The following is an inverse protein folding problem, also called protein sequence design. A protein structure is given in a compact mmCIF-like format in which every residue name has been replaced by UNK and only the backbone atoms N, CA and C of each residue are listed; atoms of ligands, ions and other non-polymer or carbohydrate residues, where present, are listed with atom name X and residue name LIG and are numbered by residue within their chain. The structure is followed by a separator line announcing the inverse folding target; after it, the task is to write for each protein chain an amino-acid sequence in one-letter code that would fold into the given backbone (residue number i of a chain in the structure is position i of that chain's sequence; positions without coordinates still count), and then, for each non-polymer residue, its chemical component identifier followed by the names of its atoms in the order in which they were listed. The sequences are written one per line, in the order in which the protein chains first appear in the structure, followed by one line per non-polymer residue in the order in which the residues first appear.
data_IF_551256995175
#
_entry.id   IF_551256995175
#
_cell.length_a   1.000
_cell.length_b   1.000
_cell.length_c   1.000
_cell.angle_alpha   90.00
_cell.angle_beta   90.00
_cell.angle_gamma   90.00
#
_symmetry.space_group_name_H-M   'P 1'
#
loop_
_entity.id
_entity.type
_entity.pdbx_description
1 polymer ?
#
# COMPACT_ATOMS: atom_id res chain seq x y z
N UNK A 1 -4.22 37.63 -23.50
CA UNK A 1 -4.00 36.43 -22.91
C UNK A 1 -3.11 35.70 -21.74
N UNK A 2 -3.32 36.05 -20.31
CA UNK A 2 -2.36 35.98 -19.21
C UNK A 2 -1.45 34.79 -19.69
N UNK A 3 -0.01 34.69 -19.70
CA UNK A 3 0.83 34.15 -20.17
C UNK A 3 0.83 33.12 -18.91
N UNK A 4 0.31 32.00 -18.69
CA UNK A 4 0.42 30.99 -17.32
C UNK A 4 1.36 30.86 -17.01
N UNK A 5 1.47 32.04 -15.84
CA UNK A 5 2.48 31.52 -14.88
C UNK A 5 3.34 30.12 -14.19
N UNK A 6 3.74 29.19 -15.58
CA UNK A 6 3.88 27.77 -15.29
C UNK A 6 5.07 28.15 -14.25
N UNK A 7 5.41 27.71 -12.85
CA UNK A 7 6.26 27.88 -12.22
C UNK A 7 7.47 27.94 -12.19
N UNK A 8 7.73 27.21 -13.37
CA UNK A 8 9.23 26.49 -13.64
C UNK A 8 9.84 27.37 -14.93
N UNK A 9 8.90 28.40 -15.61
CA UNK A 9 9.65 29.97 -15.98
C UNK A 9 10.18 30.55 -15.58
N UNK A 10 10.49 30.69 -14.04
CA UNK A 10 11.19 31.80 -13.63
C UNK A 10 12.49 31.36 -13.58
N UNK A 11 13.20 30.26 -13.97
CA UNK A 11 14.57 29.78 -14.00
C UNK A 11 14.70 29.10 -15.61
N UNK A 12 14.15 29.62 -16.60
CA UNK A 12 14.32 28.97 -18.25
C UNK A 12 16.10 29.48 -18.34
N UNK A 13 16.88 28.79 -18.86
CA UNK A 13 18.13 29.31 -19.47
C UNK A 13 17.74 29.91 -20.87
N UNK A 14 16.75 29.74 -21.32
CA UNK A 14 16.54 30.09 -22.86
C UNK A 14 15.74 31.83 -22.88
N UNK A 15 15.44 32.52 -21.53
CA UNK A 15 14.59 33.64 -21.87
C UNK A 15 15.04 34.65 -22.53
N UNK A 16 16.13 34.72 -22.38
CA UNK A 16 16.73 35.59 -23.73
C UNK A 16 16.97 35.34 -25.07
N UNK A 17 17.37 34.44 -25.32
CA UNK A 17 17.00 34.16 -26.79
C UNK A 17 15.71 34.07 -27.60
N UNK A 18 15.73 35.30 -28.81
CA UNK A 18 15.05 34.94 -29.47
C UNK A 18 14.88 34.35 -31.18
N UNK A 19 16.36 34.39 -31.62
CA UNK A 19 16.49 33.61 -32.62
C UNK A 19 16.22 32.52 -32.76
N UNK A 20 14.72 32.50 -33.37
CA UNK A 20 13.87 31.17 -33.51
C UNK A 20 14.48 29.90 -34.40
N UNK A 21 15.26 30.32 -34.88
CA UNK A 21 16.21 28.95 -35.85
C UNK A 21 17.20 28.24 -35.15
N UNK A 22 17.80 29.32 -34.07
CA UNK A 22 19.06 29.00 -33.70
C UNK A 22 17.93 27.59 -32.42
N UNK A 23 16.76 28.66 -31.68
CA UNK A 23 15.50 27.08 -30.90
C UNK A 23 16.03 26.42 -31.81
N UNK A 24 15.54 26.44 -32.75
CA UNK A 24 14.75 24.71 -33.84
C UNK A 24 15.82 23.94 -33.34
N UNK A 25 17.23 24.50 -34.04
CA UNK A 25 18.42 23.86 -34.36
C UNK A 25 19.11 23.25 -32.82
N UNK A 26 18.84 23.88 -31.90
CA UNK A 26 19.29 23.36 -30.32
C UNK A 26 18.33 22.06 -30.03
N UNK A 27 16.83 22.31 -30.25
CA UNK A 27 15.87 21.44 -30.08
C UNK A 27 15.72 20.52 -30.70
N UNK A 28 16.06 20.27 -32.25
CA UNK A 28 16.56 19.14 -33.33
C UNK A 28 17.98 18.45 -32.65
N UNK A 29 18.79 18.81 -32.05
CA UNK A 29 20.35 18.02 -31.36
C UNK A 29 19.34 17.33 -30.08
N UNK A 30 18.96 18.12 -29.27
CA UNK A 30 18.10 17.82 -28.06
C UNK A 30 17.40 16.65 -28.14
N UNK A 31 16.52 16.68 -29.25
CA UNK A 31 15.71 15.04 -29.32
C UNK A 31 16.71 13.97 -29.94
N UNK A 32 17.65 14.19 -30.61
CA UNK A 32 18.55 13.47 -31.45
C UNK A 32 19.20 12.50 -30.07
N UNK A 33 19.74 13.37 -29.35
CA UNK A 33 20.23 13.01 -28.19
C UNK A 33 19.21 12.10 -27.10
N UNK A 34 18.24 12.71 -26.81
CA UNK A 34 17.38 12.02 -25.98
C UNK A 34 16.93 10.97 -27.00
N UNK A 35 16.58 10.43 -28.07
CA UNK A 35 16.50 9.13 -28.90
C UNK A 35 17.13 8.29 -27.84
N UNK A 36 18.97 8.43 -28.22
CA UNK A 36 20.07 7.78 -28.00
C UNK A 36 20.05 7.67 -26.30
N UNK A 37 19.67 7.99 -25.58
CA UNK A 37 19.98 8.55 -23.97
C UNK A 37 18.87 9.12 -23.13
N UNK A 38 17.93 8.66 -22.64
CA UNK A 38 16.31 9.49 -22.47
C UNK A 38 17.01 10.16 -20.75
N UNK A 39 17.48 11.04 -20.45
CA UNK A 39 17.77 11.64 -19.30
C UNK A 39 17.06 12.85 -18.78
N UNK A 40 17.00 12.89 -17.62
CA UNK A 40 15.90 14.04 -16.93
C UNK A 40 16.31 15.16 -17.28
N UNK A 41 17.34 15.76 -17.68
CA UNK A 41 18.23 17.26 -17.90
C UNK A 41 18.13 16.92 -19.44
N UNK A 42 18.44 16.13 -20.42
CA UNK A 42 17.41 16.66 -21.49
C UNK A 42 16.38 16.68 -21.79
N UNK A 43 15.35 16.17 -21.07
CA UNK A 43 13.61 16.43 -21.17
C UNK A 43 13.54 17.45 -20.54
N UNK A 44 14.28 18.27 -19.45
CA UNK A 44 13.98 19.62 -18.78
C UNK A 44 14.40 20.44 -19.77
N UNK A 45 15.60 20.37 -20.77
CA UNK A 45 16.29 21.36 -21.24
C UNK A 45 15.19 20.94 -22.80
N UNK A 46 14.56 20.12 -23.10
CA UNK A 46 13.39 20.37 -24.18
C UNK A 46 13.03 20.85 -23.65
N UNK A 47 11.68 21.05 -22.58
CA UNK A 47 10.86 21.06 -22.18
C UNK A 47 11.08 23.63 -22.18
N UNK A 48 12.00 23.38 -21.63
CA UNK A 48 12.63 25.12 -21.98
C UNK A 48 12.61 25.00 -23.07
N UNK A 49 13.23 24.45 -23.93
CA UNK A 49 13.43 25.00 -25.36
C UNK A 49 11.85 25.13 -26.25
N UNK A 50 11.15 23.64 -25.93
CA UNK A 50 9.73 23.92 -27.03
C UNK A 50 8.97 25.43 -25.83
N UNK A 51 9.05 25.44 -24.75
CA UNK A 51 8.50 26.81 -24.08
C UNK A 51 8.33 27.68 -24.48
N UNK A 52 9.95 28.11 -24.77
CA UNK A 52 10.66 29.34 -25.33
C UNK A 52 9.98 29.71 -27.06
N UNK A 53 10.04 28.63 -27.66
CA UNK A 53 9.55 28.34 -28.85
C UNK A 53 7.98 28.76 -28.94
N UNK A 54 6.90 28.60 -28.28
CA UNK A 54 5.49 28.72 -27.82
C UNK A 54 5.81 29.94 -27.46
N UNK A 55 6.57 30.91 -26.64
CA UNK A 55 6.43 32.53 -26.62
C UNK A 55 6.68 32.83 -27.40
N UNK A 56 7.71 32.52 -28.32
CA UNK A 56 7.59 33.70 -29.42
C UNK A 56 6.67 33.27 -30.67
N UNK A 57 6.10 31.86 -31.28
CA UNK A 57 5.02 31.26 -31.72
C UNK A 57 3.98 30.46 -30.97
N UNK A 58 3.36 31.47 -29.97
CA UNK A 58 2.06 31.01 -29.65
C UNK A 58 0.67 30.44 -30.29
N UNK A 59 0.85 30.49 -31.44
CA UNK A 59 -0.41 29.92 -32.54
C UNK A 59 0.50 28.53 -33.18
N UNK A 60 1.12 28.23 -32.79
CA UNK A 60 2.10 26.72 -32.87
C UNK A 60 1.60 25.37 -32.17
N UNK A 61 0.23 24.95 -32.25
CA UNK A 61 0.26 24.19 -31.19
C UNK A 61 1.10 22.99 -31.20
N UNK A 62 1.72 22.53 -31.96
CA UNK A 62 2.90 21.97 -31.73
C UNK A 62 3.70 21.54 -30.60
N UNK A 63 4.42 23.45 -30.38
CA UNK A 63 4.97 23.05 -28.94
C UNK A 63 4.40 23.17 -27.82
N UNK A 64 3.08 23.59 -28.05
CA UNK A 64 2.05 23.36 -26.92
C UNK A 64 1.88 22.07 -26.49
N UNK A 65 1.87 21.37 -27.85
CA UNK A 65 1.52 19.49 -27.32
C UNK A 65 2.83 18.96 -26.85
N UNK A 66 3.93 19.50 -27.30
CA UNK A 66 5.49 18.69 -27.69
C UNK A 66 5.77 19.35 -25.56
N UNK A 67 5.69 20.39 -25.17
CA UNK A 67 5.21 20.70 -23.93
C UNK A 67 4.42 20.00 -23.02
N UNK A 68 3.36 19.25 -23.20
CA UNK A 68 2.46 18.62 -22.66
C UNK A 68 2.97 17.49 -22.18
N UNK A 69 3.81 16.75 -23.54
CA UNK A 69 4.16 15.19 -23.39
C UNK A 69 5.35 15.45 -22.80
N UNK A 70 6.62 16.37 -22.70
CA UNK A 70 7.58 16.50 -21.92
C UNK A 70 7.11 16.43 -20.42
N UNK A 71 6.11 17.49 -20.03
CA UNK A 71 5.68 17.76 -18.63
C UNK A 71 5.18 16.70 -17.90
N UNK A 72 4.20 15.31 -19.12
CA UNK A 72 3.84 14.35 -18.07
C UNK A 72 5.74 13.75 -18.06
N UNK A 73 6.05 13.05 -18.90
CA UNK A 73 7.04 12.31 -18.60
C UNK A 73 7.92 12.68 -17.65
N UNK A 74 8.13 14.41 -17.80
CA UNK A 74 9.19 14.66 -16.47
C UNK A 74 8.66 14.16 -14.97
N UNK A 75 7.17 14.56 -14.82
CA UNK A 75 6.23 14.63 -13.76
C UNK A 75 6.26 12.75 -13.19
N UNK A 76 6.32 12.48 -14.74
CA UNK A 76 6.48 11.01 -14.46
C UNK A 76 7.77 10.24 -13.53
N UNK A 77 8.90 10.53 -14.08
CA UNK A 77 9.66 10.44 -14.04
C UNK A 77 10.11 10.55 -12.33
N UNK A 78 9.85 11.91 -11.66
CA UNK A 78 9.48 12.29 -10.31
C UNK A 78 8.99 11.94 -9.73
N UNK A 79 7.94 11.14 -10.20
CA UNK A 79 6.97 10.45 -9.33
C UNK A 79 7.72 9.27 -8.77
N UNK A 80 8.26 8.40 -9.82
CA UNK A 80 8.98 6.81 -10.13
C UNK A 80 10.04 7.14 -9.07
N UNK A 81 10.80 7.93 -9.06
CA UNK A 81 12.09 7.98 -7.96
C UNK A 81 11.49 8.01 -6.79
N UNK A 82 10.32 8.70 -6.73
CA UNK A 82 9.73 9.20 -5.01
C UNK A 82 10.64 9.78 -4.48
N UNK A 83 11.23 10.80 -5.06
CA UNK A 83 12.37 11.61 -4.47
C UNK A 83 11.92 13.15 -4.27
N UNK A 84 11.27 13.58 -5.32
CA UNK A 84 9.87 14.68 -5.23
C UNK A 84 8.72 14.89 -5.58
N UNK A 85 8.26 14.40 -5.08
CA UNK A 85 6.52 14.80 -5.55
C UNK A 85 5.94 16.09 -5.49
N UNK A 86 6.24 16.97 -4.58
CA UNK A 86 6.05 18.64 -4.99
C UNK A 86 6.00 18.81 -6.32
N UNK A 87 7.75 19.11 -6.77
CA UNK A 87 7.99 19.22 -8.11
C UNK A 87 6.84 18.90 -9.10
N UNK A 88 6.76 16.66 -9.04
CA UNK A 88 5.92 16.54 -9.94
C UNK A 88 4.39 16.76 -10.06
N UNK A 89 3.99 16.96 -8.63
CA UNK A 89 2.53 17.55 -8.24
C UNK A 89 2.48 18.87 -9.62
N UNK A 90 3.68 19.77 -9.35
CA UNK A 90 3.69 21.46 -9.81
C UNK A 90 3.53 20.66 -11.46
N UNK A 91 4.20 20.09 -11.76
CA UNK A 91 4.01 19.70 -13.17
C UNK A 91 2.54 19.34 -13.85
N UNK A 92 2.14 18.30 -13.03
CA UNK A 92 0.74 18.11 -13.58
C UNK A 92 -0.28 18.73 -13.46
N UNK A 93 0.25 20.23 -12.22
CA UNK A 93 -0.93 21.38 -12.65
C UNK A 93 -0.77 21.97 -13.63
N UNK A 94 0.54 22.40 -13.85
CA UNK A 94 0.70 23.13 -14.88
C UNK A 94 0.54 23.03 -16.26
N UNK A 95 0.62 21.42 -16.49
CA UNK A 95 -0.10 20.58 -17.52
C UNK A 95 -2.20 21.05 -17.34
N UNK A 96 -2.14 20.59 -16.60
CA UNK A 96 -3.90 20.55 -16.97
C UNK A 96 -4.05 22.25 -16.87
N UNK A 97 -3.38 23.02 -16.30
CA UNK A 97 -3.43 24.55 -16.53
C UNK A 97 -3.72 25.22 -17.96
N UNK A 98 -2.34 24.56 -18.38
CA UNK A 98 -1.88 25.04 -19.60
C UNK A 98 -2.70 24.54 -20.96
N UNK A 99 -2.93 22.81 -20.97
CA UNK A 99 -3.91 22.48 -21.64
C UNK A 99 -5.57 22.82 -21.83
N UNK A 100 -5.92 23.52 -20.90
CA UNK A 100 -7.51 24.22 -20.88
C UNK A 100 -7.69 25.25 -22.20
N UNK A 101 -9.12 24.72 -22.31
CA UNK A 101 -10.30 23.91 -21.63
C UNK A 101 -10.43 22.13 -22.00
N UNK A 102 -9.11 21.65 -22.83
CA UNK A 102 -8.84 20.25 -23.03
C UNK A 102 -9.06 19.46 -21.84
N UNK A 103 -9.58 18.48 -22.13
CA UNK A 103 -9.40 17.64 -20.06
C UNK A 103 -8.11 17.00 -20.62
N UNK A 104 -7.26 16.17 -19.74
CA UNK A 104 -6.06 15.58 -19.63
C UNK A 104 -6.20 14.81 -18.32
N UNK A 105 -6.52 13.80 -18.56
CA UNK A 105 -6.96 12.19 -17.67
C UNK A 105 -6.25 11.47 -17.03
N UNK A 106 -4.90 11.51 -17.27
CA UNK A 106 -3.48 10.99 -17.69
C UNK A 106 -2.86 11.90 -15.97
N UNK A 107 -2.80 13.45 -16.13
CA UNK A 107 -2.03 14.10 -15.16
C UNK A 107 -3.27 14.11 -13.85
N UNK A 108 -4.44 13.93 -14.34
CA UNK A 108 -5.43 14.04 -13.24
C UNK A 108 -5.24 12.66 -12.12
N UNK A 109 -5.07 11.35 -13.16
CA UNK A 109 -4.63 10.37 -12.28
C UNK A 109 -3.62 10.55 -12.12
N UNK A 110 -2.47 10.75 -11.92
CA UNK A 110 -1.61 11.02 -11.57
C UNK A 110 -1.44 11.97 -10.21
N UNK A 111 -1.65 13.04 -10.24
CA UNK A 111 -2.14 14.15 -9.02
C UNK A 111 -2.87 13.10 -8.17
N UNK A 112 -4.16 12.40 -8.69
CA UNK A 112 -4.95 11.59 -7.01
C UNK A 112 -4.05 10.56 -6.74
N UNK A 113 -3.21 10.20 -7.37
CA UNK A 113 -1.94 9.54 -6.66
C UNK A 113 -1.19 9.99 -5.44
N UNK A 114 -0.77 11.59 -6.47
CA UNK A 114 0.38 11.86 -5.18
C UNK A 114 -0.86 12.39 -4.09
N UNK A 115 -1.74 12.83 -4.13
CA UNK A 115 -2.60 12.89 -3.12
C UNK A 115 -3.15 11.73 -2.15
N UNK A 116 -2.78 10.39 -2.71
CA UNK A 116 -3.52 10.05 -1.97
C UNK A 116 -2.47 9.37 -1.25
N UNK A 117 -0.91 9.32 -1.80
CA UNK A 117 0.23 8.93 -0.93
C UNK A 117 0.65 10.20 0.37
N UNK A 118 0.11 11.01 -0.02
CA UNK A 118 -0.12 12.64 1.29
C UNK A 118 -0.83 12.69 2.10
N UNK A 119 -1.94 11.34 1.71
CA UNK A 119 -3.16 11.42 2.87
C UNK A 119 -4.23 12.25 2.34
N UNK A 120 -4.07 13.25 1.71
CA UNK A 120 -4.69 14.12 0.89
C UNK A 120 -5.87 13.56 0.34
N UNK A 121 -6.79 12.42 1.10
CA UNK A 121 -7.73 11.90 -0.08
C UNK A 121 -8.59 12.46 -0.26
N UNK A 122 -9.43 13.61 -0.02
CA UNK A 122 -10.21 14.53 -0.69
C UNK A 122 -9.97 15.33 -1.88
N UNK A 123 -8.81 15.74 -1.72
CA UNK A 123 -7.98 16.33 -3.26
C UNK A 123 -8.00 14.61 -4.03
N UNK A 124 -7.17 13.44 -3.26
CA UNK A 124 -7.00 12.79 -4.35
C UNK A 124 -8.60 12.33 -5.35
N UNK A 125 -9.89 12.21 -4.35
CA UNK A 125 -10.83 11.89 -5.07
C UNK A 125 -10.85 12.38 -6.21
N UNK A 126 -10.82 13.54 -6.02
CA UNK A 126 -11.45 15.08 -7.34
C UNK A 126 -10.40 15.05 -8.09
N UNK A 127 -9.48 14.72 -7.87
CA UNK A 127 -8.36 13.84 -9.51
C UNK A 127 -8.76 12.69 -9.90
N UNK A 128 -9.15 11.76 -9.24
CA UNK A 128 -9.50 10.42 -9.68
C UNK A 128 -11.04 10.65 -10.34
N UNK A 129 -11.96 11.43 -10.13
CA UNK A 129 -12.82 12.11 -10.55
C UNK A 129 -12.65 12.35 -12.12
N UNK A 130 -12.53 13.43 -11.76
CA UNK A 130 -11.59 14.22 -12.62
C UNK A 130 -10.87 13.27 -14.03
N UNK A 131 -10.25 12.40 -13.61
CA UNK A 131 -9.77 11.24 -14.96
C UNK A 131 -10.64 10.02 -15.55
N UNK A 132 -11.16 10.02 -14.45
CA UNK A 132 -12.32 8.63 -15.07
C UNK A 132 -13.50 9.39 -15.44
N UNK A 133 -13.94 10.57 -15.46
CA UNK A 133 -14.78 11.48 -16.14
C UNK A 133 -14.61 12.39 -16.44
N UNK A 134 -13.55 12.74 -17.86
CA UNK A 134 -13.63 13.79 -18.24
C UNK A 134 -14.81 14.71 -18.75
N UNK A 135 -14.95 15.70 -19.04
CA UNK A 135 -15.57 16.51 -19.46
C UNK A 135 -16.21 16.58 -21.16
N UNK A 136 -17.04 15.70 -21.13
CA UNK A 136 -17.63 15.43 -22.37
C UNK A 136 -17.65 17.17 -23.48
N UNK A 137 -16.41 17.04 -24.31
CA UNK A 137 -16.00 18.49 -25.14
C UNK A 137 -16.48 18.47 -26.35
N UNK A 138 -16.59 19.23 -27.15
CA UNK A 138 -16.87 19.25 -28.32
C UNK A 138 -15.63 18.54 -29.20
N UNK A 139 -15.70 17.97 -30.70
CA UNK A 139 -13.99 17.31 -31.28
C UNK A 139 -13.08 17.28 -31.08
N UNK A 140 -12.90 18.65 -31.36
CA UNK A 140 -11.68 19.63 -31.29
C UNK A 140 -11.01 20.25 -30.06
N UNK A 141 -11.99 19.13 -28.50
CA UNK A 141 -11.39 19.85 -27.07
C UNK A 141 -11.08 18.35 -26.59
N UNK A 142 -11.36 16.98 -27.22
CA UNK A 142 -10.91 15.57 -26.93
C UNK A 142 -9.67 15.33 -26.39
N UNK A 143 -9.56 14.41 -25.30
CA UNK A 143 -7.89 14.07 -24.81
C UNK A 143 -7.19 13.18 -26.46
N UNK A 144 -6.10 13.72 -26.78
CA UNK A 144 -5.22 12.97 -27.48
C UNK A 144 -5.13 11.33 -26.93
N UNK A 145 -5.03 10.46 -27.65
CA UNK A 145 -3.92 9.14 -27.60
C UNK A 145 -3.25 8.76 -25.82
N UNK A 146 -2.54 9.98 -26.35
CA UNK A 146 -1.77 9.68 -24.88
C UNK A 146 -1.77 10.64 -23.36
N UNK A 147 -3.16 11.07 -23.43
CA UNK A 147 -3.37 12.15 -22.77
C UNK A 147 -4.61 11.01 -21.95
N UNK A 148 -5.19 10.24 -22.59
CA UNK A 148 -5.98 8.81 -22.17
C UNK A 148 -5.50 7.79 -21.06
N UNK A 149 -6.64 7.81 -20.28
CA UNK A 149 -6.20 6.91 -19.84
C UNK A 149 -6.61 5.41 -20.17
N UNK A 150 -5.18 4.50 -20.09
CA UNK A 150 -5.27 2.94 -20.26
C UNK A 150 -6.36 2.31 -19.71
N UNK A 151 -7.21 1.00 -20.14
CA UNK A 151 -7.95 0.26 -19.22
C UNK A 151 -7.42 -0.21 -17.96
N UNK A 152 -6.07 -0.37 -18.05
CA UNK A 152 -5.18 -0.74 -16.76
C UNK A 152 -5.65 0.29 -15.93
N UNK A 153 -5.22 1.44 -16.30
CA UNK A 153 -5.17 2.63 -15.43
C UNK A 153 -6.40 3.38 -14.68
N UNK A 154 -7.34 3.03 -15.57
CA UNK A 154 -8.74 3.09 -15.40
C UNK A 154 -8.98 2.22 -14.30
N UNK A 155 -8.97 0.83 -13.99
CA UNK A 155 -9.20 0.12 -13.41
C UNK A 155 -8.56 0.51 -11.79
N UNK A 156 -7.03 0.82 -11.74
CA UNK A 156 -6.49 1.43 -11.22
C UNK A 156 -6.69 2.53 -10.13
N UNK A 157 -7.10 3.32 -10.93
CA UNK A 157 -8.13 4.77 -10.27
C UNK A 157 -9.26 4.52 -10.08
N UNK A 158 -10.15 3.83 -10.82
CA UNK A 158 -11.74 2.66 -9.58
C UNK A 158 -10.82 2.36 -8.13
N UNK A 159 -10.35 1.84 -8.22
CA UNK A 159 -9.90 1.10 -7.00
C UNK A 159 -9.29 1.88 -6.33
N UNK A 160 -8.28 2.95 -6.46
CA UNK A 160 -7.88 3.71 -5.69
C UNK A 160 -9.16 4.95 -5.23
N UNK A 161 -9.96 5.41 -6.02
CA UNK A 161 -11.02 6.26 -5.78
C UNK A 161 -11.80 5.58 -4.62
N UNK A 162 -11.93 4.21 -4.50
CA UNK A 162 -12.76 3.47 -3.67
C UNK A 162 -12.16 3.68 -2.56
N UNK A 163 -11.21 2.97 -2.40
CA UNK A 163 -10.20 3.13 -1.65
C UNK A 163 -9.93 4.71 -0.55
N UNK A 164 -9.87 5.49 -1.56
CA UNK A 164 -9.62 7.33 -1.12
C UNK A 164 -10.91 7.16 -0.25
N UNK A 165 -12.52 7.38 -1.07
CA UNK A 165 -13.61 7.65 -0.01
C UNK A 165 -13.48 6.70 1.30
N UNK A 166 -13.04 4.99 1.22
CA UNK A 166 -12.79 4.68 2.67
C UNK A 166 -12.26 5.18 3.45
N UNK A 167 -11.05 5.71 3.26
CA UNK A 167 -9.93 6.33 3.93
C UNK A 167 -10.66 7.72 4.36
N UNK A 168 -11.20 8.46 3.63
CA UNK A 168 -12.48 9.57 3.61
C UNK A 168 -13.25 9.55 4.67
N UNK A 169 -13.79 8.96 4.56
CA UNK A 169 -15.11 8.62 5.21
C UNK A 169 -14.56 8.44 6.52
N UNK A 170 -13.69 7.00 7.02
CA UNK A 170 -13.31 7.51 8.38
C UNK A 170 -12.61 8.40 8.81
N UNK A 171 -12.28 9.65 8.19
CA UNK A 171 -11.68 10.67 9.19
C UNK A 171 -13.19 11.53 9.19
N UNK A 172 -14.18 11.61 8.70
CA UNK A 172 -14.87 11.98 8.36
C UNK A 172 -16.12 11.82 9.54
N UNK A 173 -15.69 10.61 10.01
CA UNK A 173 -16.64 10.00 10.92
C UNK A 173 -15.85 10.45 12.47
N UNK A 174 -14.54 10.12 12.37
CA UNK A 174 -13.91 10.52 13.87
C UNK A 174 -13.79 12.22 13.95
N UNK A 175 -13.92 12.80 12.74
CA UNK A 175 -14.03 14.63 13.40
C UNK A 175 -16.22 14.33 13.55
N UNK A 176 -16.56 13.97 12.95
CA UNK A 176 -18.32 14.23 13.61
C UNK A 176 -18.35 13.48 14.87
N UNK A 177 -17.79 12.64 15.21
CA UNK A 177 -17.73 11.76 16.71
C UNK A 177 -16.58 13.10 17.69
N UNK A 178 -15.26 13.39 17.26
CA UNK A 178 -15.33 14.72 18.68
C UNK A 178 -15.99 16.11 18.42
N UNK A 179 -17.05 16.00 17.70
CA UNK A 179 -17.86 17.22 17.44
C UNK A 179 -19.03 16.57 18.51
N UNK A 180 -19.24 15.68 18.47
CA UNK A 180 -20.42 15.18 19.43
C UNK A 180 -19.88 15.34 20.72
N UNK A 181 -19.09 15.07 21.03
CA UNK A 181 -18.41 15.23 22.58
C UNK A 181 -18.14 16.49 22.81
N UNK A 182 -18.01 17.26 21.73
CA UNK A 182 -18.11 18.77 22.42
C UNK A 182 -18.94 19.40 22.23
N UNK A 183 -20.22 18.62 22.01
CA UNK A 183 -21.65 19.70 21.94
C UNK A 183 -22.00 19.84 23.37
N UNK A 184 -21.45 19.37 24.07
CA UNK A 184 -22.04 19.55 25.77
C UNK A 184 -23.49 18.81 26.19
N UNK A 185 -24.19 19.14 25.57
CA UNK A 185 -25.66 18.80 25.51
C UNK A 185 -26.41 18.06 24.72
N UNK A 186 -25.75 16.82 23.87
CA UNK A 186 -25.90 16.46 22.94
C UNK A 186 -27.34 15.54 22.71
N UNK A 187 -28.42 15.35 22.14
CA UNK A 187 -29.83 14.99 22.35
C UNK A 187 -29.71 13.77 21.41
N UNK A 188 -30.87 12.74 21.92
CA UNK A 188 -30.98 11.12 21.63
C UNK A 188 -30.60 11.12 20.25
N UNK A 189 -30.70 12.01 19.17
CA UNK A 189 -30.92 12.14 17.52
C UNK A 189 -29.36 11.86 17.21
N UNK A 190 -28.40 13.15 17.68
CA UNK A 190 -27.25 12.83 17.61
C UNK A 190 -26.84 12.18 18.38
N UNK A 191 -27.08 11.04 19.21
CA UNK A 191 -26.66 9.85 19.56
C UNK A 191 -26.72 8.96 18.45
N UNK A 192 -27.45 8.67 17.70
CA UNK A 192 -28.39 7.69 16.88
C UNK A 192 -27.25 8.01 15.82
N UNK A 193 -26.86 9.04 15.35
CA UNK A 193 -25.75 9.12 14.11
C UNK A 193 -24.56 9.11 14.21
N UNK A 194 -23.76 8.88 15.64
CA UNK A 194 -22.59 8.28 16.23
C UNK A 194 -22.71 7.22 16.16
N UNK A 195 -23.78 6.81 16.79
CA UNK A 195 -23.91 5.03 16.97
C UNK A 195 -23.42 4.23 15.51
N UNK A 196 -24.31 4.89 14.66
CA UNK A 196 -24.59 4.74 12.79
C UNK A 196 -22.81 4.29 12.52
N UNK A 197 -22.50 5.97 12.63
CA UNK A 197 -21.10 5.54 12.40
C UNK A 197 -19.86 4.88 12.61
N UNK A 198 -20.01 4.76 14.33
CA UNK A 198 -19.02 3.71 15.14
C UNK A 198 -19.20 2.45 14.89
N UNK A 199 -20.76 1.66 14.27
CA UNK A 199 -20.52 0.55 13.82
C UNK A 199 -20.92 0.36 12.34
N UNK A 200 -20.60 1.09 11.72
CA UNK A 200 -20.55 1.25 9.51
C UNK A 200 -18.81 1.53 8.97
N UNK A 201 -18.55 2.89 9.93
CA UNK A 201 -17.52 3.45 9.35
C UNK A 201 -16.38 2.82 10.61
N UNK A 202 -16.71 3.39 11.77
CA UNK A 202 -15.46 3.53 12.54
C UNK A 202 -14.97 1.77 12.94
N UNK A 203 -15.56 0.58 12.66
CA UNK A 203 -15.05 -1.23 12.99
C UNK A 203 -13.82 -0.86 13.07
N UNK A 204 -13.46 -1.20 14.59
CA UNK A 204 -12.12 -1.25 14.78
C UNK A 204 -12.51 -2.93 14.35
N UNK A 205 -11.15 -2.75 13.37
CA UNK A 205 -10.85 -4.35 12.69
C UNK A 205 -11.43 -5.71 13.99
N UNK A 206 -12.02 -6.87 13.53
CA UNK A 206 -12.22 -7.88 14.77
C UNK A 206 -11.43 -7.99 14.60
N UNK A 207 -10.44 -8.50 15.40
CA UNK A 207 -8.89 -9.39 16.03
C UNK A 207 -9.52 -10.40 16.82
N UNK A 208 -9.99 -11.68 15.53
CA UNK A 208 -10.99 -12.48 16.45
C UNK A 208 -10.02 -13.82 16.97
N UNK A 209 -8.63 -13.49 16.64
CA UNK A 209 -7.49 -14.34 17.28
C UNK A 209 -6.62 -13.99 18.18
N UNK A 210 -6.12 -14.47 18.75
CA UNK A 210 -5.02 -14.39 19.77
C UNK A 210 -3.30 -14.84 19.47
N UNK A 211 -2.88 -14.28 18.93
CA UNK A 211 -1.05 -14.60 18.94
C UNK A 211 -0.14 -14.68 20.19
N UNK A 212 0.44 -16.04 20.10
CA UNK A 212 1.00 -16.46 21.74
C UNK A 212 2.59 -16.37 20.75
N UNK A 213 3.75 -15.19 21.21
CA UNK A 213 4.67 -15.75 20.26
C UNK A 213 5.84 -15.37 21.79
N UNK A 214 7.69 -15.26 21.27
CA UNK A 214 8.76 -14.90 21.90
C UNK A 214 8.19 -13.52 22.68
N UNK A 215 7.78 -12.91 22.04
CA UNK A 215 7.90 -11.50 22.64
C UNK A 215 6.21 -10.87 23.14
N UNK A 216 5.42 -12.12 23.17
CA UNK A 216 3.99 -12.37 24.20
C UNK A 216 2.69 -12.52 23.52
N UNK A 217 1.88 -11.88 23.99
CA UNK A 217 0.13 -12.37 23.40
C UNK A 217 -0.48 -11.20 22.95
N UNK A 218 -0.68 -11.49 21.91
CA UNK A 218 -1.47 -10.07 21.07
C UNK A 218 -2.73 -10.58 20.36
N UNK A 219 -3.28 -9.43 20.09
CA UNK A 219 -4.65 -10.01 19.05
C UNK A 219 -4.40 -9.50 17.83
N UNK A 220 -4.68 -10.29 16.84
CA UNK A 220 -4.60 -9.91 15.18
C UNK A 220 -5.89 -10.40 14.44
N UNK A 221 -5.85 -9.84 13.68
CA UNK A 221 -6.79 -9.56 12.76
C UNK A 221 -6.48 -11.28 11.65
N UNK A 222 -7.82 -11.26 11.07
CA UNK A 222 -7.64 -12.13 9.78
C UNK A 222 -6.89 -12.47 8.67
N UNK A 223 -6.67 -10.71 8.39
CA UNK A 223 -6.06 -10.48 7.26
C UNK A 223 -4.28 -10.73 8.02
N UNK A 224 -3.98 -10.49 9.46
CA UNK A 224 -2.28 -10.55 9.68
C UNK A 224 -2.20 -11.91 10.07
N UNK A 225 -3.16 -12.86 10.45
CA UNK A 225 -3.31 -14.22 10.48
C UNK A 225 -2.76 -14.67 8.66
N UNK A 226 -3.18 -14.29 7.57
CA UNK A 226 -2.87 -14.84 6.38
C UNK A 226 -1.62 -14.78 6.02
N UNK A 227 -1.01 -13.04 6.32
CA UNK A 227 0.29 -12.85 6.02
C UNK A 227 0.98 -13.41 7.01
N UNK A 228 1.22 -13.96 8.24
CA UNK A 228 1.76 -14.58 9.19
C UNK A 228 1.99 -16.26 8.47
N UNK A 229 0.82 -16.95 7.97
CA UNK A 229 0.52 -18.18 7.37
C UNK A 229 1.33 -17.93 6.31
N UNK A 230 1.91 -16.60 5.08
CA UNK A 230 2.53 -16.83 3.96
C UNK A 230 4.06 -16.78 4.07
N UNK A 231 4.69 -16.46 5.59
CA UNK A 231 5.99 -16.23 6.04
C UNK A 231 6.83 -17.41 6.00
N UNK A 232 8.04 -17.16 5.11
CA UNK A 232 9.20 -18.81 5.26
C UNK A 232 9.60 -18.74 6.39
N UNK A 233 9.79 -17.41 7.35
CA UNK A 233 10.58 -17.57 8.16
C UNK A 233 9.76 -18.20 9.89
N UNK A 234 8.88 -18.41 9.85
CA UNK A 234 7.67 -18.45 10.92
C UNK A 234 7.69 -19.92 10.99
N UNK A 235 7.03 -20.57 12.15
CA UNK A 235 6.84 -22.02 12.83
C UNK A 235 5.64 -21.85 13.69
N UNK A 236 4.12 -22.18 13.30
CA UNK A 236 3.04 -21.95 13.46
C UNK A 236 2.33 -22.76 13.73
N UNK A 237 1.92 -23.27 15.50
CA UNK A 237 0.52 -23.91 15.65
C UNK A 237 -0.87 -23.07 15.72
N UNK A 238 -1.21 -23.39 14.49
CA UNK A 238 -2.83 -23.20 14.18
C UNK A 238 -3.93 -23.90 15.08
N UNK A 239 -4.10 -23.15 16.15
CA UNK A 239 -5.37 -23.83 17.36
C UNK A 239 -6.87 -22.95 17.01
N UNK A 240 -7.17 -22.26 15.93
CA UNK A 240 -8.12 -21.46 15.78
C UNK A 240 -9.47 -22.14 15.00
N UNK A 241 -9.28 -23.44 14.94
CA UNK A 241 -10.43 -24.30 15.02
C UNK A 241 -10.55 -25.65 15.85
N UNK A 242 -11.25 -26.15 17.02
CA UNK A 242 -11.20 -26.84 17.97
C UNK A 242 -11.18 -28.42 16.95
N UNK A 243 -11.57 -28.62 16.32
CA UNK A 243 -11.53 -30.23 15.78
C UNK A 243 -10.47 -29.66 14.47
N UNK A 244 -9.50 -28.60 13.70
CA UNK A 244 -8.37 -29.13 12.66
C UNK A 244 -7.69 -28.28 13.20
N UNK A 245 -6.66 -28.49 14.07
CA UNK A 245 -5.58 -27.74 14.04
C UNK A 245 -4.52 -27.69 13.34
N UNK A 246 -3.57 -27.19 12.64
CA UNK A 246 -2.99 -27.15 11.75
C UNK A 246 -1.75 -27.02 12.29
N UNK A 247 -0.73 -27.36 11.74
CA UNK A 247 0.74 -26.69 11.84
C UNK A 247 1.34 -26.46 10.09
N UNK A 248 1.56 -25.17 10.88
CA UNK A 248 2.34 -24.25 9.32
C UNK A 248 3.92 -23.83 9.65
N UNK A 249 4.64 -24.47 8.71
CA UNK A 249 6.06 -24.47 8.64
C UNK A 249 6.90 -23.75 7.41
N UNK A 250 7.09 -22.87 7.03
CA UNK A 250 8.04 -21.80 5.88
C UNK A 250 6.61 -22.24 4.63
N UNK A 251 5.53 -21.60 5.29
CA UNK A 251 4.24 -21.09 4.44
C UNK A 251 3.13 -22.40 4.20
N UNK A 252 3.85 -23.53 4.72
CA UNK A 252 3.27 -25.09 4.01
C UNK A 252 2.82 -25.76 5.56
N UNK A 253 1.44 -26.26 5.05
CA UNK A 253 1.16 -26.68 5.83
C UNK A 253 1.59 -28.68 6.12
N UNK A 254 1.78 -28.60 7.72
CA UNK A 254 2.50 -30.09 7.80
C UNK A 254 1.49 -30.91 8.43
N UNK A 255 1.94 -32.23 8.60
CA UNK A 255 0.19 -32.91 9.00
C UNK A 255 1.41 -33.71 10.30
N UNK A 256 0.88 -33.46 10.85
CA UNK A 256 1.20 -34.09 12.73
C UNK A 256 -0.28 -35.55 12.73
N UNK A 257 0.67 -36.60 13.80
CA UNK A 257 -0.62 -37.38 14.26
C UNK A 257 -1.48 -36.35 15.51
N UNK A 258 -2.48 -36.45 15.56
CA UNK A 258 -3.13 -36.05 16.68
C UNK A 258 -2.49 -35.81 18.08
N UNK A 259 -1.55 -36.75 18.26
CA UNK A 259 -0.59 -37.09 19.69
C UNK A 259 0.36 -36.51 19.48
N UNK A 260 1.32 -36.30 18.21
CA UNK A 260 2.20 -35.04 17.69
C UNK A 260 1.72 -33.98 17.97
N UNK A 261 0.44 -33.54 17.70
CA UNK A 261 -0.04 -31.73 17.66
C UNK A 261 -0.23 -31.70 18.83
N UNK A 262 -0.99 -32.72 20.01
CA UNK A 262 -1.21 -32.16 21.23
C UNK A 262 0.27 -32.06 22.09
N UNK A 263 1.17 -33.00 21.71
CA UNK A 263 2.92 -32.39 22.48
C UNK A 263 3.20 -30.92 21.54
N UNK A 264 2.80 -30.71 20.54
CA UNK A 264 3.44 -29.13 20.47
C UNK A 264 2.58 -28.29 21.12
N UNK A 265 1.14 -28.28 20.74
CA UNK A 265 0.35 -27.76 21.76
C UNK A 265 0.90 -26.89 23.11
N UNK A 266 1.26 -28.17 23.92
CA UNK A 266 1.75 -28.10 25.08
C UNK A 266 3.04 -26.83 25.48
N UNK A 267 4.14 -27.24 24.09
CA UNK A 267 5.36 -26.66 24.36
C UNK A 267 5.34 -25.24 23.15
N UNK A 268 4.22 -24.95 23.01
CA UNK A 268 4.03 -23.70 22.66
C UNK A 268 3.26 -22.71 23.41
N UNK A 269 2.33 -23.53 24.62
CA UNK A 269 1.27 -23.12 25.50
C UNK A 269 2.17 -22.39 26.67
N UNK A 270 3.30 -23.64 26.78
CA UNK A 270 3.79 -22.98 28.23
C UNK A 270 5.57 -21.90 27.62
N UNK A 271 5.59 -22.06 26.57
CA UNK A 271 7.02 -21.07 26.24
C UNK A 271 8.08 -21.35 27.26
N UNK A 272 8.60 -22.19 28.08
CA UNK A 272 9.11 -22.87 29.58
C UNK A 272 9.53 -24.16 28.66
N UNK A 273 10.78 -25.02 29.65
CA UNK A 273 11.02 -26.18 29.29
C UNK A 273 9.89 -26.68 30.04
N UNK A 274 9.44 -28.00 29.48
CA UNK A 274 8.18 -28.59 30.03
C UNK A 274 8.82 -29.88 30.66
N UNK A 275 8.91 -30.02 31.90
CA UNK A 275 9.19 -31.78 32.05
C UNK A 275 8.40 -32.73 31.42
N UNK A 276 9.21 -33.87 31.27
CA UNK A 276 8.61 -34.95 30.61
C UNK A 276 7.55 -35.55 31.40
N UNK A 277 7.66 -35.37 32.87
CA UNK A 277 6.17 -35.79 33.95
C UNK A 277 5.31 -34.90 33.45
N UNK A 278 5.52 -33.70 33.28
CA UNK A 278 4.13 -32.53 33.18
C UNK A 278 3.41 -33.14 31.85
N UNK A 279 4.56 -33.38 31.08
CA UNK A 279 3.87 -33.93 29.43
C UNK A 279 3.20 -35.54 30.09
N UNK A 280 3.69 -36.12 30.06
CA UNK A 280 3.37 -37.52 31.16
C UNK A 280 1.71 -37.29 31.64
N UNK A 281 1.47 -36.41 32.68
CA UNK A 281 0.55 -36.05 33.23
C UNK A 281 -0.84 -35.35 33.03
N UNK A 282 -0.20 -34.62 31.78
CA UNK A 282 -1.72 -33.86 30.88
C UNK A 282 -1.72 -34.65 29.76
N UNK A 283 -1.08 -35.27 29.02
CA UNK A 283 -1.40 -36.00 27.85
C UNK A 283 -1.89 -37.54 27.99
N UNK A 284 -1.51 -38.12 29.16
CA UNK A 284 -1.66 -39.73 29.30
C UNK A 284 -0.79 -40.10 28.39
N UNK A 285 0.65 -40.01 28.55
CA UNK A 285 1.63 -40.05 27.68
C UNK A 285 2.91 -41.47 28.57
N UNK A 286 2.84 -42.86 28.43
CA UNK A 286 3.56 -43.10 29.25
C UNK A 286 5.24 -43.26 28.22
N UNK A 287 5.24 -43.01 27.37
CA UNK A 287 6.47 -43.49 26.27
C UNK A 287 6.92 -41.57 25.73
N UNK A 288 6.70 -40.50 26.52
CA UNK A 288 7.14 -39.37 25.84
C UNK A 288 8.49 -39.41 25.27
N UNK A 289 9.20 -39.65 25.75
CA UNK A 289 10.90 -39.94 25.25
C UNK A 289 10.63 -40.02 23.24
N UNK A 290 9.87 -41.43 23.26
CA UNK A 290 10.34 -41.68 21.95
C UNK A 290 8.82 -40.95 21.06
N UNK A 291 7.69 -39.93 21.54
CA UNK A 291 7.21 -39.56 20.97
C UNK A 291 7.14 -38.43 20.37
N UNK A 292 8.26 -37.96 21.34
CA UNK A 292 9.24 -36.62 21.01
C UNK A 292 10.23 -36.59 20.10
N UNK A 293 10.81 -37.73 20.04
CA UNK A 293 12.05 -38.51 18.95
C UNK A 293 11.11 -38.47 17.98
N UNK A 294 10.37 -38.88 17.80
CA UNK A 294 8.92 -38.98 16.32
C UNK A 294 8.69 -37.64 15.78
N UNK A 295 8.46 -36.56 16.56
CA UNK A 295 7.87 -35.69 16.79
C UNK A 295 9.20 -34.62 15.75
N UNK A 296 10.50 -34.88 16.57
CA UNK A 296 11.55 -34.09 16.20
C UNK A 296 11.72 -34.11 14.85
N UNK A 297 11.54 -36.10 14.25
CA UNK A 297 12.02 -36.52 12.98
C UNK A 297 11.30 -35.68 11.74
N UNK A 298 9.79 -35.40 12.39
CA UNK A 298 8.75 -35.48 11.45
C UNK A 298 8.86 -33.69 11.52
N UNK A 299 9.42 -33.15 12.28
CA UNK A 299 9.78 -31.25 12.23
C UNK A 299 10.82 -31.18 10.95
N UNK A 300 11.93 -32.18 11.12
CA UNK A 300 13.44 -32.10 10.34
C UNK A 300 12.73 -32.34 8.94
N UNK A 301 11.93 -33.62 8.84
CA UNK A 301 11.34 -33.63 7.23
C UNK A 301 10.67 -32.64 6.89
N UNK A 302 10.18 -31.73 7.64
CA UNK A 302 9.53 -30.78 7.42
C UNK A 302 10.04 -29.40 7.07
N UNK A 303 11.60 -29.27 7.79
CA UNK A 303 12.33 -28.37 7.03
C UNK A 303 13.05 -27.70 8.30
N UNK A 304 12.59 -27.67 9.23
CA UNK A 304 13.10 -27.39 10.45
C UNK A 304 15.01 -27.64 11.35
N UNK A 305 15.58 -26.91 12.35
CA UNK A 305 16.21 -27.74 12.00
C UNK A 305 16.48 -28.60 13.27
N UNK A 306 17.31 -29.36 13.78
CA UNK A 306 17.20 -30.57 14.37
C UNK A 306 17.30 -29.71 15.93
N UNK A 307 17.91 -28.68 16.65
CA UNK A 307 17.81 -27.91 17.50
C UNK A 307 16.34 -27.07 17.32
N UNK A 308 15.43 -27.01 17.12
CA UNK A 308 14.15 -26.97 17.12
C UNK A 308 13.52 -27.22 18.69
N UNK A 309 13.56 -28.40 18.85
CA UNK A 309 13.20 -28.55 20.02
C UNK A 309 14.15 -29.23 21.06
N UNK A 310 14.89 -28.24 22.10
CA UNK A 310 15.91 -28.73 22.82
C UNK A 310 15.33 -29.64 24.11
N UNK A 311 16.25 -30.39 24.46
CA UNK A 311 16.05 -31.16 25.98
C UNK A 311 17.06 -30.58 26.78
N UNK A 312 17.12 -29.55 28.03
CA UNK A 312 17.26 -29.30 28.99
C UNK A 312 16.61 -28.96 29.91
N UNK A 313 16.59 -29.73 31.07
CA UNK A 313 15.78 -30.08 31.93
C UNK A 313 14.09 -29.95 31.54
N UNK A 314 13.66 -29.99 30.47
CA UNK A 314 12.49 -30.31 29.76
C UNK A 314 12.58 -30.19 28.74
N UNK A 315 11.63 -30.30 27.64
CA UNK A 315 11.04 -29.83 26.30
C UNK A 315 10.92 -28.05 25.92
N UNK A 316 11.85 -27.88 25.34
CA UNK A 316 11.06 -26.94 24.81
C UNK A 316 11.58 -26.36 23.14
N UNK A 317 10.65 -25.29 22.48
CA UNK A 317 10.40 -24.84 21.17
C UNK A 317 11.75 -24.04 21.09
N UNK A 318 12.64 -24.10 20.69
CA UNK A 318 13.76 -23.06 20.40
C UNK A 318 14.12 -22.98 18.52
N UNK A 319 12.82 -22.19 18.51
CA UNK A 319 12.78 -21.40 16.55
C UNK A 319 12.82 -19.67 16.92
N UNK A 320 13.28 -19.26 16.16
CA UNK A 320 13.32 -18.06 16.47
C UNK A 320 11.72 -17.19 16.08
N UNK A 321 11.25 -17.41 15.89
CA UNK A 321 9.55 -16.88 15.38
C UNK A 321 8.59 -18.27 15.50
N UNK A 322 8.55 -18.63 16.84
CA UNK A 322 7.32 -19.73 17.11
C UNK A 322 6.45 -19.02 17.65
N UNK A 323 5.22 -19.35 16.78
CA UNK A 323 3.71 -18.82 17.16
C UNK A 323 2.63 -19.68 17.56
N UNK A 324 1.69 -19.48 18.59
CA UNK A 324 0.52 -20.30 18.75
C UNK A 324 -0.74 -19.07 18.63
N UNK A 325 -1.59 -19.32 17.61
CA UNK A 325 -2.57 -19.03 17.14
C UNK A 325 -4.31 -19.65 17.40
N UNK A 326 -4.66 -18.59 17.74
CA UNK A 326 -6.03 -19.21 18.70
C UNK A 326 -6.86 -18.04 18.00
N UNK A 327 -8.70 -18.95 18.55
CA UNK A 327 -9.61 -18.09 18.75
C UNK A 327 -9.52 -17.18 20.08
N UNK A 328 -9.57 -15.80 19.94
CA UNK A 328 -9.98 -14.59 21.03
C UNK A 328 -10.63 -15.17 21.99
N UNK A 329 -11.67 -15.92 22.07
CA UNK A 329 -12.84 -16.61 22.90
C UNK A 329 -12.56 -18.04 22.94
N UNK A 330 -11.78 -18.69 22.83
CA UNK A 330 -11.33 -19.85 23.26
C UNK A 330 -11.02 -19.67 24.91
N UNK A 331 -12.00 -20.57 25.74
CA UNK A 331 -11.71 -20.63 26.96
C UNK A 331 -10.58 -21.30 27.08
N UNK A 332 -10.18 -22.61 26.49
CA UNK A 332 -8.39 -23.29 27.06
C UNK A 332 -7.55 -22.28 27.06
N UNK A 333 -7.68 -21.01 26.10
CA UNK A 333 -6.56 -20.31 26.18
C UNK A 333 -6.69 -18.84 27.36
N UNK A 334 -7.53 -18.92 27.91
CA UNK A 334 -8.25 -17.34 28.62
C UNK A 334 -7.46 -17.65 29.70
N UNK A 335 -6.25 -18.43 30.34
CA UNK A 335 -5.50 -18.44 31.37
C UNK A 335 -4.47 -17.01 31.38
#
# INVERSE_FOLDING_TARGET
MDLIQFRARRNSPYNNLSDFALLEKMEQEAWERNEQESTYELKERLFYLNLRMWEIKPEEEFYRNSIARIVLDLGWDLKRSKVNYEQAYQFFEDLITLQKPRAFPVANYRLGFIDFYNNRYQAAIRHFEKALNPPKLHDDRRPLPHEKLSESQRMKAQAQLAIAYAKYSVLAARKAKVMYENLGSPDEHDLDYILILEKDILKEEEKPYTCLSTVGKRHISEQEFRELRSRTDTFILDSTSLEDKKLYIHGNVCKLSPRRMAILEVLFTQMRPVPQRELSDQLNISQVSKYMNDLKEDLIRSGLPEQTILANNGYIINHPNPMLIYSANDPKYMM
#
